data_IF_633773234113
#
_entry.id   IF_633773234113
#
_cell.length_a   1.000
_cell.length_b   1.000
_cell.length_c   1.000
_cell.angle_alpha   90.00
_cell.angle_beta   90.00
_cell.angle_gamma   90.00
#
_symmetry.space_group_name_H-M   'P 1'
#
loop_
_entity.id
_entity.type
_entity.pdbx_description
1 polymer ?
#
# COMPACT_ATOMS: atom_id res chain seq x y z
N UNK A 1 -17.91 -14.10 63.19
CA UNK A 1 -17.87 -12.72 62.44
C UNK A 1 -16.44 -12.63 61.60
N UNK A 2 -15.24 -13.47 62.84
CA UNK A 2 -14.17 -12.84 62.02
C UNK A 2 -13.51 -13.88 61.13
N UNK A 3 -14.13 -14.92 61.14
CA UNK A 3 -13.44 -16.31 59.77
C UNK A 3 -14.02 -15.60 58.52
N UNK A 4 -15.39 -14.84 58.27
CA UNK A 4 -15.98 -15.05 56.95
C UNK A 4 -15.44 -13.53 56.36
N UNK A 5 -14.83 -12.51 57.52
CA UNK A 5 -13.99 -11.15 56.85
C UNK A 5 -12.89 -11.60 56.25
N UNK A 6 -12.03 -12.67 56.86
CA UNK A 6 -10.61 -13.12 56.29
C UNK A 6 -10.79 -13.77 55.06
N UNK A 7 -12.36 -14.87 54.34
CA UNK A 7 -12.06 -15.50 53.40
C UNK A 7 -12.51 -14.68 52.49
N UNK A 8 -13.16 -13.69 51.99
CA UNK A 8 -13.43 -12.24 51.40
C UNK A 8 -12.46 -11.57 50.58
N UNK A 9 -11.46 -10.88 51.57
CA UNK A 9 -10.41 -10.07 51.67
C UNK A 9 -9.03 -11.10 51.14
N UNK A 10 -9.24 -12.20 51.20
CA UNK A 10 -8.16 -13.46 50.26
C UNK A 10 -8.81 -13.62 48.95
N UNK A 11 -10.23 -13.81 48.68
CA UNK A 11 -10.47 -13.76 47.32
C UNK A 11 -10.72 -12.75 46.27
N UNK A 12 -10.84 -11.28 47.32
CA UNK A 12 -10.68 -9.94 46.85
C UNK A 12 -9.04 -9.46 46.23
N UNK A 13 -8.19 -9.90 46.62
CA UNK A 13 -6.17 -10.03 46.71
C UNK A 13 -6.57 -11.12 45.44
N UNK A 14 -6.59 -11.85 45.37
CA UNK A 14 -6.43 -12.98 44.56
C UNK A 14 -7.12 -12.46 43.16
N UNK A 15 -8.38 -11.66 43.02
CA UNK A 15 -9.04 -11.22 42.30
C UNK A 15 -8.26 -9.64 41.70
N UNK A 16 -7.80 -9.11 42.58
CA UNK A 16 -7.50 -8.32 41.94
C UNK A 16 -6.02 -8.43 41.45
N UNK A 17 -5.01 -9.82 41.97
CA UNK A 17 -3.90 -10.13 41.22
C UNK A 17 -4.21 -10.72 39.79
N UNK A 18 -5.46 -11.40 39.59
CA UNK A 18 -5.71 -11.72 38.27
C UNK A 18 -6.35 -10.63 37.53
N UNK A 19 -6.84 -9.89 37.63
CA UNK A 19 -7.06 -8.95 36.90
C UNK A 19 -6.38 -7.91 36.86
N UNK A 20 -4.98 -7.58 37.17
CA UNK A 20 -3.95 -7.17 37.29
C UNK A 20 -2.76 -7.84 36.34
N UNK A 21 -2.85 -9.69 36.45
CA UNK A 21 -2.47 -10.19 35.41
C UNK A 21 -2.80 -9.80 33.75
N UNK A 22 -4.13 -9.80 33.70
CA UNK A 22 -4.90 -9.28 32.20
C UNK A 22 -4.95 -7.91 31.97
N UNK A 23 -3.80 -7.25 32.77
CA UNK A 23 -3.36 -5.80 31.79
C UNK A 23 -2.73 -6.00 30.67
N UNK A 24 -3.73 -6.06 29.31
CA UNK A 24 -3.33 -5.68 27.95
C UNK A 24 -1.62 -5.73 28.13
N UNK A 25 -0.88 -6.42 28.01
CA UNK A 25 0.74 -6.68 27.32
C UNK A 25 0.56 -5.88 25.99
N UNK A 26 0.19 -4.08 26.20
CA UNK A 26 0.27 -3.37 24.96
C UNK A 26 2.07 -3.18 24.36
N UNK A 27 2.32 -4.12 23.91
CA UNK A 27 3.99 -4.01 23.41
C UNK A 27 4.26 -2.59 23.10
N UNK A 28 5.23 -1.89 23.54
CA UNK A 28 5.81 -0.62 22.87
C UNK A 28 6.19 -0.80 21.41
N UNK A 29 5.23 0.42 20.84
CA UNK A 29 5.41 0.19 19.44
C UNK A 29 7.14 -0.09 19.02
N UNK A 30 8.29 0.26 20.28
CA UNK A 30 9.47 -0.05 20.07
C UNK A 30 9.75 -1.36 20.24
N UNK A 31 8.96 -2.22 20.75
CA UNK A 31 8.63 -3.92 21.24
C UNK A 31 8.18 -4.71 19.85
N UNK A 32 6.94 -4.28 19.59
CA UNK A 32 6.55 -4.65 18.52
C UNK A 32 7.08 -4.79 17.00
N UNK A 33 8.14 -2.78 16.71
CA UNK A 33 9.26 -3.28 15.45
C UNK A 33 10.17 -4.22 15.82
N UNK A 34 10.63 -4.04 16.72
CA UNK A 34 11.80 -5.58 16.68
C UNK A 34 11.22 -6.83 16.55
N UNK A 35 10.17 -7.34 17.01
CA UNK A 35 9.56 -8.54 16.58
C UNK A 35 9.51 -8.82 15.10
N UNK A 36 8.93 -7.69 14.56
CA UNK A 36 8.75 -7.90 13.26
C UNK A 36 9.67 -8.06 12.78
N UNK A 37 10.94 -7.53 13.18
CA UNK A 37 12.14 -7.28 12.19
C UNK A 37 13.11 -8.39 12.78
N UNK A 38 12.77 -9.60 13.32
CA UNK A 38 13.50 -10.84 13.44
C UNK A 38 13.30 -11.61 12.06
N UNK A 39 14.98 -12.03 11.42
CA UNK A 39 15.15 -12.97 10.38
C UNK A 39 13.92 -14.01 10.20
N UNK A 40 14.48 -14.95 11.49
CA UNK A 40 13.38 -16.10 11.90
C UNK A 40 11.83 -16.09 11.41
N UNK A 41 11.32 -14.81 11.80
CA UNK A 41 9.88 -14.46 11.34
C UNK A 41 9.58 -14.00 9.83
N UNK A 42 10.82 -14.02 9.11
CA UNK A 42 10.35 -14.01 7.69
C UNK A 42 9.71 -15.40 7.01
N UNK A 43 8.66 -15.69 6.23
CA UNK A 43 8.41 -16.52 5.38
C UNK A 43 9.84 -16.83 4.72
N UNK A 44 10.02 -18.67 4.87
CA UNK A 44 11.04 -19.17 3.80
C UNK A 44 10.46 -18.81 2.47
N UNK A 45 10.89 -18.40 1.11
CA UNK A 45 10.33 -18.00 -0.24
C UNK A 45 10.03 -19.42 -0.79
N UNK A 46 10.17 -20.21 -0.29
CA UNK A 46 9.65 -21.56 -0.99
C UNK A 46 8.39 -22.17 -0.13
N UNK A 47 7.89 -21.56 0.95
CA UNK A 47 6.54 -21.80 1.83
C UNK A 47 5.75 -20.71 0.79
N UNK A 48 6.17 -19.72 0.28
CA UNK A 48 5.01 -18.64 -0.47
C UNK A 48 4.50 -19.01 -1.38
N UNK A 49 2.91 -19.03 -1.75
CA UNK A 49 2.26 -19.52 -2.88
C UNK A 49 3.26 -18.04 -4.11
N UNK A 50 3.33 -18.72 -4.87
CA UNK A 50 3.81 -18.12 -6.64
C UNK A 50 2.86 -17.44 -7.76
N UNK A 51 1.31 -18.77 -7.29
CA UNK A 51 0.45 -18.88 -8.39
C UNK A 51 -0.57 -17.57 -8.16
N UNK A 52 -0.90 -16.91 -6.64
CA UNK A 52 -1.51 -16.41 -6.06
C UNK A 52 -1.06 -14.53 -5.34
N UNK A 53 -1.49 -13.56 -4.90
CA UNK A 53 -1.00 -12.83 -4.26
C UNK A 53 -2.00 -12.54 -3.16
N UNK A 54 -1.23 -11.38 -2.53
CA UNK A 54 -1.95 -10.90 -1.46
C UNK A 54 -2.63 -9.41 -1.47
N UNK A 55 -3.77 -9.19 -1.01
CA UNK A 55 -4.09 -7.49 -1.48
C UNK A 55 -3.88 -7.15 0.54
N UNK A 56 -3.21 -5.60 0.20
CA UNK A 56 -3.07 -4.79 1.38
C UNK A 56 -3.55 -3.78 0.86
N UNK A 57 -5.17 -3.44 1.51
CA UNK A 57 -5.45 -1.81 1.49
C UNK A 57 -5.50 -1.02 2.75
N UNK A 58 -5.15 0.08 2.65
CA UNK A 58 -4.64 1.00 3.59
C UNK A 58 -5.86 1.70 3.33
N UNK A 59 -6.76 1.68 4.70
CA UNK A 59 -7.96 2.54 5.34
C UNK A 59 -7.84 3.38 6.13
N UNK A 60 -7.98 4.36 6.48
CA UNK A 60 -7.93 5.85 7.47
C UNK A 60 -9.18 5.92 8.22
N UNK A 61 -9.95 6.57 7.00
CA UNK A 61 -11.43 7.76 7.15
C UNK A 61 -12.86 6.71 7.33
N UNK A 62 -13.64 7.24 8.52
CA UNK A 62 -14.94 6.50 8.39
C UNK A 62 -15.68 6.58 7.71
N UNK A 63 -15.33 7.77 6.89
CA UNK A 63 -16.10 8.66 5.96
C UNK A 63 -16.25 7.47 4.46
N UNK A 64 -15.01 6.60 4.41
CA UNK A 64 -14.62 5.53 3.40
C UNK A 64 -15.39 4.26 3.20
N UNK A 65 -15.81 4.05 4.47
CA UNK A 65 -16.33 2.68 4.82
C UNK A 65 -16.93 2.19 4.13
N UNK A 66 -18.29 2.54 3.27
CA UNK A 66 -18.37 1.64 2.23
C UNK A 66 -17.76 1.51 1.11
N UNK A 67 -16.91 2.35 0.59
CA UNK A 67 -16.34 2.49 -0.61
C UNK A 67 -15.09 0.99 -0.18
N UNK A 68 -14.36 1.60 0.87
CA UNK A 68 -13.47 0.17 1.29
C UNK A 68 -13.67 -1.01 1.20
N UNK A 69 -14.77 -1.59 1.62
CA UNK A 69 -15.28 -2.74 1.65
C UNK A 69 -16.13 -3.02 0.23
N UNK A 70 -16.17 -2.30 -0.57
CA UNK A 70 -16.74 -2.20 -1.87
C UNK A 70 -15.56 -2.91 -2.53
N UNK A 71 -14.45 -1.98 -2.85
CA UNK A 71 -13.21 -2.72 -3.04
C UNK A 71 -12.99 -3.92 -2.89
N UNK A 72 -12.39 -3.87 -1.46
CA UNK A 72 -11.91 -5.58 -0.54
C UNK A 72 -12.75 -6.27 -0.89
N UNK A 73 -14.42 -6.32 -1.58
CA UNK A 73 -15.14 -7.61 -1.62
C UNK A 73 -14.71 -7.60 -3.28
N UNK A 74 -14.72 -6.70 -3.95
CA UNK A 74 -14.22 -6.80 -5.60
C UNK A 74 -12.97 -7.73 -6.03
N UNK A 75 -11.92 -7.34 -4.63
CA UNK A 75 -10.53 -8.04 -5.03
C UNK A 75 -10.55 -9.62 -4.59
N UNK A 76 -11.21 -9.71 -3.62
CA UNK A 76 -11.50 -11.59 -2.78
C UNK A 76 -12.13 -11.68 -3.73
N UNK A 77 -13.09 -11.44 -5.13
CA UNK A 77 -13.54 -12.43 -5.54
C UNK A 77 -12.91 -12.82 -6.84
N UNK A 78 -11.33 -12.64 -6.98
CA UNK A 78 -10.25 -12.99 -8.27
C UNK A 78 -9.67 -14.77 -7.39
N UNK A 79 -10.05 -15.35 -7.78
CA UNK A 79 -9.08 -16.48 -7.63
C UNK A 79 -7.34 -16.38 -7.50
N UNK A 80 -6.95 -15.14 -8.18
CA UNK A 80 -5.45 -14.97 -7.96
C UNK A 80 -5.21 -14.40 -6.78
N UNK A 81 -6.43 -14.25 -5.80
CA UNK A 81 -6.56 -13.28 -4.60
C UNK A 81 -6.03 -14.63 -3.35
N UNK A 82 -5.09 -14.52 -3.05
CA UNK A 82 -5.10 -15.44 -1.54
C UNK A 82 -5.54 -14.68 -0.26
N UNK A 83 -5.58 -13.88 -0.08
CA UNK A 83 -5.96 -12.95 0.87
C UNK A 83 -5.86 -11.79 0.78
N UNK A 84 -7.28 -10.54 1.79
CA UNK A 84 -7.10 -9.26 1.33
C UNK A 84 -6.84 -8.66 2.94
N UNK A 85 -6.16 -8.02 3.13
CA UNK A 85 -5.91 -7.55 4.64
C UNK A 85 -6.08 -6.28 4.17
N UNK A 86 -7.18 -5.61 5.39
CA UNK A 86 -7.29 -4.12 5.27
C UNK A 86 -7.21 -4.03 6.35
N UNK A 87 -5.58 -2.94 5.88
CA UNK A 87 -4.54 -2.14 7.29
C UNK A 87 -5.57 -1.08 7.41
N UNK A 88 -6.14 -0.80 8.69
CA UNK A 88 -6.83 0.48 9.13
C UNK A 88 -5.83 1.14 9.88
N UNK A 89 -5.67 2.15 9.48
CA UNK A 89 -4.30 2.99 10.05
C UNK A 89 -4.60 4.38 10.69
N UNK A 90 -5.84 4.32 11.47
CA UNK A 90 -6.67 5.40 12.19
C UNK A 90 -7.04 4.77 13.64
N UNK A 91 -6.09 5.20 14.38
CA UNK A 91 -5.98 4.24 16.10
C UNK A 91 -7.16 5.17 16.69
N UNK A 92 -7.52 6.08 16.84
CA UNK A 92 -8.71 7.13 17.20
C UNK A 92 -10.19 6.57 16.83
N UNK A 93 -9.83 5.62 15.51
CA UNK A 93 -11.32 4.85 15.36
C UNK A 93 -11.79 4.14 16.48
N UNK A 94 -13.49 4.26 16.66
CA UNK A 94 -14.31 3.10 18.29
C UNK A 94 -13.72 2.10 17.90
N UNK A 95 -13.68 1.53 19.41
CA UNK A 95 -13.67 -0.02 19.14
C UNK A 95 -14.81 -0.79 18.74
N UNK A 96 -15.89 -0.59 18.67
CA UNK A 96 -17.26 -0.56 18.19
C UNK A 96 -17.13 -0.62 16.60
N UNK A 97 -16.94 0.28 15.67
CA UNK A 97 -16.69 1.00 14.57
C UNK A 97 -16.13 -0.16 14.09
N UNK A 98 -14.12 -0.76 14.24
CA UNK A 98 -13.41 -1.69 13.98
C UNK A 98 -13.93 -2.79 13.91
N UNK A 99 -14.93 -3.87 15.44
CA UNK A 99 -15.42 -4.49 15.36
C UNK A 99 -16.34 -4.69 14.18
N UNK A 100 -17.56 -3.90 14.04
CA UNK A 100 -18.14 -3.66 13.36
C UNK A 100 -17.84 -3.98 11.54
N UNK A 101 -16.79 -3.17 11.52
CA UNK A 101 -16.24 -3.12 10.18
C UNK A 101 -14.88 -4.51 9.75
N UNK A 102 -14.59 -5.57 10.86
CA UNK A 102 -14.33 -6.09 10.72
C UNK A 102 -15.04 -7.46 10.43
N UNK A 103 -16.55 -7.37 10.68
CA UNK A 103 -17.55 -8.17 10.95
C UNK A 103 -18.34 -7.87 9.46
N UNK A 104 -18.17 -6.78 9.11
CA UNK A 104 -18.51 -6.74 7.60
C UNK A 104 -17.97 -6.70 6.52
N UNK A 105 -16.43 -7.18 6.73
CA UNK A 105 -15.36 -7.31 5.81
C UNK A 105 -15.30 -8.88 5.84
N UNK A 106 -15.37 -9.63 6.84
CA UNK A 106 -15.65 -11.10 6.64
C UNK A 106 -16.57 -11.76 5.92
N UNK A 107 -18.17 -11.12 6.04
CA UNK A 107 -18.95 -11.53 5.71
C UNK A 107 -19.10 -11.31 4.06
N UNK A 108 -18.12 -10.36 3.43
CA UNK A 108 -18.11 -9.42 2.47
C UNK A 108 -17.23 -10.38 1.31
N UNK A 109 -16.48 -10.94 1.89
CA UNK A 109 -15.56 -11.96 1.11
C UNK A 109 -16.80 -12.57 -0.74
N UNK A 110 -16.45 -12.70 -1.36
CA UNK A 110 -17.23 -13.15 -3.04
C UNK A 110 -16.25 -13.89 -3.23
N UNK A 111 -15.02 -14.60 -2.98
CA UNK A 111 -14.87 -15.71 -3.15
C UNK A 111 -13.91 -16.53 -2.61
N UNK A 112 -12.33 -17.10 -2.51
CA UNK A 112 -12.46 -18.18 -1.65
C UNK A 112 -11.03 -17.30 -0.61
N UNK A 113 -10.81 -15.55 -1.25
CA UNK A 113 -10.11 -15.58 -0.51
C UNK A 113 -10.75 -14.11 0.42
N UNK A 114 -10.32 -14.75 2.00
CA UNK A 114 -10.74 -14.26 3.23
C UNK A 114 -10.56 -13.10 3.33
N UNK A 115 -11.33 -12.19 3.67
CA UNK A 115 -11.10 -10.36 3.73
C UNK A 115 -10.77 -10.35 5.35
N UNK A 116 -9.60 -9.70 6.15
CA UNK A 116 -9.55 -9.41 7.38
C UNK A 116 -8.56 -8.02 7.70
N UNK A 117 -9.45 -7.44 8.96
CA UNK A 117 -9.03 -6.07 8.99
C UNK A 117 -7.95 -6.63 10.15
N UNK A 118 -6.90 -5.61 10.33
CA UNK A 118 -5.69 -5.52 10.88
C UNK A 118 -5.75 -4.04 10.91
N UNK A 119 -6.08 -3.81 12.89
CA UNK A 119 -5.74 -2.37 13.16
C UNK A 119 -4.21 -2.12 13.37
N UNK A 120 -3.88 -0.89 13.27
CA UNK A 120 -2.86 -0.33 12.94
C UNK A 120 -2.38 0.45 14.22
N UNK A 121 -1.07 0.19 15.06
CA UNK A 121 -0.97 1.04 16.32
C UNK A 121 -0.66 2.68 16.32
N UNK A 122 -0.21 2.90 15.10
CA UNK A 122 -0.50 4.94 14.41
C UNK A 122 -0.83 4.69 13.40
N UNK A 123 -0.47 6.15 13.32
CA UNK A 123 -1.30 6.90 11.83
C UNK A 123 0.26 7.04 11.16
N UNK A 124 0.88 5.95 10.72
CA UNK A 124 2.51 6.47 10.04
C UNK A 124 2.24 5.62 8.74
N UNK A 125 2.58 6.16 8.01
CA UNK A 125 2.17 6.05 6.21
C UNK A 125 3.41 4.56 6.16
N UNK A 126 4.26 4.25 7.09
CA UNK A 126 5.18 3.53 7.35
C UNK A 126 4.60 1.84 7.42
N UNK A 127 3.66 1.95 8.02
CA UNK A 127 2.80 1.15 8.59
C UNK A 127 2.45 -0.25 7.73
N UNK A 128 2.02 0.35 6.55
CA UNK A 128 1.56 -0.46 5.28
C UNK A 128 2.15 -1.39 4.58
N UNK A 129 3.79 -1.14 5.03
CA UNK A 129 4.97 -1.71 4.62
C UNK A 129 5.34 -2.73 5.80
N UNK A 130 5.03 -2.98 6.82
CA UNK A 130 5.61 -3.52 7.72
C UNK A 130 5.26 -5.56 7.62
N UNK A 131 6.19 -5.95 7.49
CA UNK A 131 6.40 -7.75 7.32
C UNK A 131 5.38 -8.11 8.36
N UNK A 132 4.38 -9.23 7.60
CA UNK A 132 3.35 -9.75 8.41
C UNK A 132 3.34 -11.28 8.34
N UNK A 133 3.44 -11.82 9.37
CA UNK A 133 2.96 -13.39 9.09
C UNK A 133 2.05 -14.47 8.50
N UNK A 134 1.04 -13.33 8.48
CA UNK A 134 -0.21 -13.49 7.89
C UNK A 134 -0.23 -13.57 5.81
N UNK A 135 0.76 -12.65 5.21
CA UNK A 135 1.20 -12.79 4.10
C UNK A 135 1.72 -14.05 3.39
N UNK A 136 0.85 -14.88 2.64
CA UNK A 136 1.69 -16.45 2.48
C UNK A 136 1.85 -16.10 1.12
N UNK A 137 2.31 -15.19 0.26
CA UNK A 137 2.09 -15.01 -1.01
C UNK A 137 3.64 -14.37 -1.28
N UNK A 138 4.49 -14.71 -2.69
CA UNK A 138 5.48 -14.11 -2.85
C UNK A 138 4.99 -12.70 -3.99
N UNK A 139 3.98 -12.84 -4.13
CA UNK A 139 2.98 -11.17 -5.02
C UNK A 139 2.37 -10.69 -3.89
N UNK A 140 2.38 -9.29 -3.52
CA UNK A 140 1.91 -8.18 -2.89
C UNK A 140 1.16 -7.03 -3.59
N UNK A 141 -0.26 -7.08 -3.55
CA UNK A 141 -0.54 -6.11 -4.40
C UNK A 141 -1.29 -4.69 -3.07
N UNK A 142 -0.27 -3.52 -2.83
CA UNK A 142 -0.50 -2.70 -1.87
C UNK A 142 -1.27 -1.52 -2.85
N UNK A 143 -2.41 -1.01 -2.04
CA UNK A 143 -3.41 -0.20 -2.68
C UNK A 143 -4.58 0.89 -1.79
N UNK A 144 -4.73 1.86 -1.86
CA UNK A 144 -5.49 3.25 -1.48
C UNK A 144 -7.42 2.49 -1.12
N UNK A 145 -7.74 2.84 -0.46
CA UNK A 145 -9.40 2.84 0.10
C UNK A 145 -9.93 3.75 -1.25
N UNK A 146 -9.70 4.36 -1.86
CA UNK A 146 -10.02 5.32 -2.25
C UNK A 146 -9.54 5.12 -3.90
N UNK A 147 -9.39 3.97 -4.60
CA UNK A 147 -9.06 3.57 -5.96
C UNK A 147 -9.65 2.43 -6.36
N UNK A 148 -10.80 2.00 -6.67
CA UNK A 148 -11.49 0.96 -7.59
C UNK A 148 -10.78 0.56 -8.93
N UNK A 149 -9.98 -0.50 -9.20
CA UNK A 149 -9.82 -1.30 -10.09
C UNK A 149 -10.20 -1.76 -10.51
N UNK A 150 -10.84 -2.43 -11.84
CA UNK A 150 -11.22 -3.49 -12.37
C UNK A 150 -10.30 -4.69 -12.29
N UNK A 151 -11.24 -5.91 -11.89
CA UNK A 151 -10.96 -7.32 -12.01
C UNK A 151 -9.60 -7.87 -12.94
N UNK A 152 -9.92 -7.63 -13.68
CA UNK A 152 -9.17 -8.28 -15.30
C UNK A 152 -7.87 -7.14 -15.44
N UNK A 153 -7.70 -5.46 -14.98
CA UNK A 153 -6.49 -5.06 -14.92
C UNK A 153 -5.67 -5.86 -13.34
N UNK A 154 -6.76 -5.75 -12.61
CA UNK A 154 -5.47 -6.80 -11.26
C UNK A 154 -4.97 -7.87 -12.25
N UNK A 155 -5.83 -8.89 -12.27
CA UNK A 155 -5.32 -9.72 -12.87
C UNK A 155 -3.66 -9.83 -13.68
N UNK A 156 -4.20 -8.49 -14.64
CA UNK A 156 -3.11 -8.36 -15.90
C UNK A 156 -1.90 -7.98 -15.08
N UNK A 157 -2.27 -6.91 -13.92
CA UNK A 157 -1.17 -6.52 -13.55
C UNK A 157 -0.20 -7.55 -12.72
N UNK A 158 -0.70 -8.49 -12.23
CA UNK A 158 -0.11 -9.80 -11.84
C UNK A 158 0.28 -10.89 -12.71
N UNK A 159 0.03 -11.06 -13.62
CA UNK A 159 0.93 -11.75 -14.58
C UNK A 159 2.08 -10.70 -15.10
N UNK A 160 2.34 -9.82 -15.27
CA UNK A 160 2.74 -8.79 -15.77
C UNK A 160 4.07 -8.56 -14.45
N UNK A 161 3.74 -8.94 -13.13
CA UNK A 161 4.61 -8.94 -12.28
C UNK A 161 5.08 -10.67 -12.34
N UNK A 162 4.38 -11.91 -12.45
CA UNK A 162 5.04 -13.06 -12.61
C UNK A 162 6.07 -13.41 -13.35
N UNK A 163 5.87 -12.11 -14.39
CA UNK A 163 7.32 -12.50 -15.11
C UNK A 163 8.65 -10.86 -15.03
N UNK A 164 8.04 -10.24 -14.20
CA UNK A 164 8.82 -9.40 -13.67
C UNK A 164 9.45 -9.23 -12.23
N UNK A 165 8.95 -10.59 -11.35
CA UNK A 165 9.05 -9.91 -9.81
C UNK A 165 9.30 -9.18 -8.87
N UNK A 166 11.28 -8.86 -9.41
CA UNK A 166 11.68 -7.94 -8.86
C UNK A 166 11.43 -6.66 -8.96
N UNK A 167 10.69 -6.65 -9.93
CA UNK A 167 9.94 -4.72 -10.39
C UNK A 167 8.95 -4.57 -9.67
N UNK A 168 8.85 -3.43 -9.46
CA UNK A 168 7.39 -2.30 -8.81
C UNK A 168 6.91 -2.23 -10.28
N UNK A 169 5.28 -3.15 -10.08
CA UNK A 169 4.80 -2.50 -11.30
C UNK A 169 3.33 -2.07 -11.09
N UNK A 170 2.60 -0.51 -11.04
CA UNK A 170 1.44 -0.51 -11.35
C UNK A 170 0.56 0.34 -12.28
N UNK A 171 -0.45 1.42 -11.54
CA UNK A 171 -1.57 1.92 -12.54
C UNK A 171 -0.57 3.52 -12.32
N UNK A 172 -0.71 3.73 -11.54
CA UNK A 172 -0.27 5.38 -11.49
C UNK A 172 1.21 5.51 -11.18
N UNK A 173 1.64 6.55 -12.33
CA UNK A 173 3.05 6.49 -12.65
C UNK A 173 3.50 8.00 -12.10
N UNK A 174 4.88 8.56 -11.92
CA UNK A 174 5.40 9.43 -11.55
C UNK A 174 6.53 9.72 -11.82
N UNK A 175 7.46 10.56 -11.95
CA UNK A 175 8.74 11.10 -12.25
C UNK A 175 9.43 11.91 -11.09
N UNK A 176 10.81 11.25 -11.17
CA UNK A 176 11.78 12.45 -10.06
C UNK A 176 12.20 13.04 -11.47
N UNK A 177 12.90 14.38 -10.93
CA UNK A 177 13.65 14.95 -12.05
C UNK A 177 14.34 16.41 -11.37
N UNK A 178 15.89 16.98 -11.51
CA UNK A 178 16.26 17.60 -11.22
C UNK A 178 15.99 19.26 -11.65
N UNK A 179 15.87 20.57 -11.07
CA UNK A 179 15.59 21.62 -11.19
C UNK A 179 17.16 22.02 -11.15
N UNK A 180 17.15 22.28 -12.26
CA UNK A 180 18.88 22.63 -12.18
C UNK A 180 18.96 24.39 -11.87
N UNK A 181 18.36 24.92 -11.79
CA UNK A 181 18.11 26.27 -11.03
C UNK A 181 18.31 26.37 -9.73
N UNK A 182 17.48 25.57 -9.60
CA UNK A 182 17.26 25.09 -7.98
C UNK A 182 18.39 24.16 -6.96
N UNK A 183 18.99 23.45 -8.02
CA UNK A 183 19.80 22.49 -7.42
C UNK A 183 19.33 21.40 -6.21
N UNK A 184 17.76 21.27 -6.74
CA UNK A 184 16.95 20.50 -6.23
C UNK A 184 16.22 19.80 -6.46
N UNK A 185 15.90 18.17 -5.94
CA UNK A 185 15.29 17.23 -6.91
C UNK A 185 13.63 17.46 -7.04
N UNK A 186 12.79 17.52 -8.04
CA UNK A 186 11.94 17.59 -8.01
C UNK A 186 10.95 16.45 -8.15
N UNK A 187 9.51 16.26 -7.61
CA UNK A 187 8.74 15.53 -8.12
C UNK A 187 7.49 15.75 -8.96
N UNK A 188 7.06 15.18 -10.07
CA UNK A 188 6.89 15.34 -11.20
C UNK A 188 6.02 14.57 -12.30
N UNK A 189 5.28 14.85 -12.60
CA UNK A 189 4.39 14.10 -14.36
C UNK A 189 5.39 13.94 -15.29
N UNK A 190 5.69 13.06 -15.84
CA UNK A 190 6.24 13.10 -17.56
C UNK A 190 5.98 12.20 -18.45
N UNK A 191 6.10 13.19 -19.62
CA UNK A 191 4.91 12.06 -20.82
C UNK A 191 5.32 10.68 -21.17
N UNK A 192 6.69 10.19 -21.06
CA UNK A 192 7.56 9.76 -22.03
C UNK A 192 8.17 9.10 -20.79
N UNK A 193 8.36 9.66 -19.25
CA UNK A 193 8.93 8.74 -18.17
C UNK A 193 8.72 8.54 -17.06
N UNK A 194 9.17 7.36 -16.15
CA UNK A 194 8.86 7.73 -15.21
C UNK A 194 9.28 6.68 -14.36
N UNK A 195 9.34 6.93 -12.79
CA UNK A 195 10.91 6.42 -11.92
C UNK A 195 9.74 6.14 -11.04
N UNK A 196 8.73 6.00 -10.63
CA UNK A 196 7.65 5.91 -9.09
C UNK A 196 6.30 5.74 -9.12
N UNK A 197 6.29 4.39 -9.29
CA UNK A 197 4.67 3.73 -8.96
C UNK A 197 4.34 4.24 -7.63
N UNK A 198 2.97 4.92 -7.79
CA UNK A 198 2.63 5.12 -6.15
C UNK A 198 1.65 3.59 -5.35
N UNK A 199 1.40 3.87 -4.36
CA UNK A 199 0.77 3.04 -3.47
C UNK A 199 -0.42 2.85 -3.36
N UNK A 200 -1.21 3.73 -4.01
CA UNK A 200 -2.62 4.13 -5.07
C UNK A 200 -2.70 2.21 -5.78
N UNK A 201 -2.07 1.93 -6.33
CA UNK A 201 -1.54 0.71 -6.97
C UNK A 201 -0.34 0.21 -7.26
N UNK A 202 0.21 -0.62 -6.31
CA UNK A 202 1.51 -0.94 -6.31
C UNK A 202 1.89 -2.47 -5.85
N UNK A 203 1.80 -3.25 -7.32
CA UNK A 203 2.49 -4.59 -6.95
C UNK A 203 3.58 -5.03 -6.77
N UNK A 204 4.19 -5.82 -6.02
CA UNK A 204 5.49 -5.85 -5.71
C UNK A 204 5.77 -7.66 -5.13
N UNK A 205 7.29 -7.92 -4.86
CA UNK A 205 7.42 -9.14 -4.42
C UNK A 205 7.67 -8.50 -2.86
N UNK A 206 7.00 -10.30 -1.84
CA UNK A 206 6.99 -9.86 -0.31
C UNK A 206 8.06 -9.22 0.58
N UNK A 207 8.96 -9.95 -0.15
CA UNK A 207 10.62 -9.51 0.92
C UNK A 207 10.75 -7.98 0.66
N UNK A 208 10.19 -7.00 -0.29
CA UNK A 208 9.95 -5.62 -0.58
C UNK A 208 9.62 -4.76 1.26
N UNK A 209 8.94 -5.24 1.63
CA UNK A 209 8.47 -5.14 3.19
C UNK A 209 9.31 -5.43 4.06
N UNK A 210 10.22 -6.50 4.15
CA UNK A 210 10.72 -6.48 4.82
C UNK A 210 11.95 -5.57 4.85
N UNK A 211 12.72 -5.56 3.41
CA UNK A 211 13.59 -4.32 3.18
C UNK A 211 13.45 -2.72 3.61
N UNK A 212 12.06 -2.74 3.18
CA UNK A 212 11.57 -1.05 3.92
C UNK A 212 11.69 -0.98 4.95
N UNK A 213 10.93 -2.14 5.81
CA UNK A 213 10.60 -1.59 7.40
C UNK A 213 12.03 -1.91 8.36
N UNK A 214 12.78 -3.03 7.60
CA UNK A 214 13.67 -3.69 8.93
C UNK A 214 15.19 -3.45 8.32
N UNK A 215 15.57 -3.41 6.81
CA UNK A 215 16.95 -3.47 6.04
C UNK A 215 17.68 -1.75 5.94
N UNK A 216 18.48 -1.96 5.48
CA UNK A 216 19.39 -0.87 4.87
C UNK A 216 19.65 -0.12 5.84
N UNK A 217 20.29 -0.02 7.18
CA UNK A 217 20.30 0.49 9.00
C UNK A 217 20.48 2.12 8.58
N UNK A 218 21.15 2.77 9.29
CA UNK A 218 20.92 4.13 9.73
C UNK A 218 20.36 4.95 8.68
N UNK A 219 20.80 4.88 7.59
CA UNK A 219 20.07 5.71 6.04
C UNK A 219 18.94 5.18 5.98
N UNK A 220 18.56 4.02 5.86
CA UNK A 220 16.68 3.60 5.48
C UNK A 220 15.60 4.28 7.08
N UNK A 221 16.71 3.93 8.39
CA UNK A 221 15.52 4.58 9.16
C UNK A 221 15.69 5.97 9.12
N UNK A 222 16.42 6.80 8.81
CA UNK A 222 16.62 8.24 8.74
C UNK A 222 15.27 8.75 7.83
N UNK A 223 15.56 7.86 6.49
CA UNK A 223 14.28 8.34 5.68
C UNK A 223 13.05 8.21 6.40
N UNK A 224 13.02 6.73 6.85
CA UNK A 224 11.57 6.43 7.20
C UNK A 224 11.05 7.43 8.48
N UNK A 225 11.89 7.81 9.31
CA UNK A 225 12.11 9.19 10.20
C UNK A 225 11.20 10.30 9.38
N UNK A 226 11.67 10.66 7.92
CA UNK A 226 10.76 11.80 7.26
C UNK A 226 10.07 11.74 6.64
N UNK A 227 9.35 10.34 6.45
CA UNK A 227 8.00 9.70 6.05
C UNK A 227 7.17 10.06 7.28
N UNK A 228 7.29 9.74 8.38
CA UNK A 228 6.60 9.80 9.69
C UNK A 228 6.62 11.62 9.32
N UNK A 229 7.76 12.76 9.23
CA UNK A 229 7.51 14.03 10.10
C UNK A 229 6.83 14.61 8.23
N UNK A 230 7.30 14.74 7.07
CA UNK A 230 6.36 14.52 6.14
C UNK A 230 4.48 14.19 6.17
N UNK A 231 4.51 13.54 7.01
CA UNK A 231 3.36 12.35 6.36
C UNK A 231 2.93 12.39 5.65
N UNK A 232 4.45 11.79 4.66
CA UNK A 232 4.02 11.43 3.12
C UNK A 232 5.29 10.72 2.24
N UNK A 233 5.10 10.27 1.19
CA UNK A 233 6.58 9.86 0.56
C UNK A 233 7.21 8.34 0.70
N UNK A 234 6.17 7.46 1.77
CA UNK A 234 6.08 6.58 2.00
C UNK A 234 6.46 5.19 0.93
N UNK A 235 5.74 5.76 -0.32
CA UNK A 235 5.42 5.24 -2.06
C UNK A 235 7.16 5.50 -2.55
N UNK A 236 7.60 6.89 -2.46
CA UNK A 236 8.92 7.14 -3.37
C UNK A 236 9.72 6.32 -2.39
N UNK A 237 9.75 6.68 -1.27
CA UNK A 237 11.09 5.71 -0.32
C UNK A 237 10.89 4.14 -0.91
N UNK A 238 9.46 3.60 -1.07
CA UNK A 238 9.30 2.13 -1.31
C UNK A 238 10.18 1.78 -3.25
N UNK A 239 9.80 3.12 -3.76
CA UNK A 239 10.81 2.84 -5.05
C UNK A 239 12.26 3.24 -5.10
N UNK A 240 12.85 3.85 -4.13
CA UNK A 240 13.83 4.03 -3.26
C UNK A 240 14.35 2.71 -3.10
N UNK A 241 13.92 1.62 -2.19
CA UNK A 241 14.37 0.80 -1.69
C UNK A 241 14.83 -0.58 -2.85
N UNK A 242 13.61 -0.36 -4.04
CA UNK A 242 13.39 -1.43 -5.26
C UNK A 242 14.62 -0.94 -6.22
N UNK A 243 14.40 0.70 -6.42
CA UNK A 243 15.52 0.66 -7.47
C UNK A 243 16.97 0.83 -7.12
N UNK A 244 17.21 0.64 -5.48
CA UNK A 244 18.39 0.33 -5.04
C UNK A 244 18.65 -1.16 -5.51
N UNK A 245 17.78 -1.96 -4.96
CA UNK A 245 18.32 -2.88 -5.03
C UNK A 245 18.53 -3.72 -6.58
N UNK A 246 17.58 -3.46 -7.51
CA UNK A 246 17.47 -4.02 -9.14
C UNK A 246 17.88 -3.06 -9.94
N UNK A 247 18.95 -1.80 -9.42
CA UNK A 247 19.28 -1.00 -10.29
C UNK A 247 18.35 -0.54 -11.90
N UNK A 248 17.24 -0.82 -11.56
CA UNK A 248 15.30 -1.37 -12.13
C UNK A 248 14.78 0.25 -12.37
N UNK A 249 14.08 0.72 -13.26
CA UNK A 249 13.03 1.07 -12.80
C UNK A 249 11.58 0.57 -12.87
N UNK A 250 10.27 1.04 -12.01
CA UNK A 250 9.60 0.25 -11.97
C UNK A 250 8.73 0.41 -13.60
N UNK A 251 7.48 -0.56 -13.62
CA UNK A 251 6.76 -1.12 -14.76
C UNK A 251 5.62 -0.48 -14.63
N UNK A 252 4.57 0.72 -15.51
CA UNK A 252 3.94 0.94 -15.82
C UNK A 252 2.79 -0.15 -16.81
N UNK A 253 1.35 -0.55 -15.82
CA UNK A 253 0.84 -1.05 -16.80
C UNK A 253 -0.41 -0.14 -16.77
N UNK A 254 -1.10 -0.08 -17.97
CA UNK A 254 -2.94 0.11 -18.78
C UNK A 254 -3.94 -0.48 -18.37
N UNK A 255 -4.76 0.00 -17.84
CA UNK A 255 -5.79 -0.11 -16.84
C UNK A 255 -6.90 0.03 -18.32
N UNK A 256 -8.08 -0.56 -17.77
CA UNK A 256 -9.32 -0.71 -19.09
C UNK A 256 -10.41 0.58 -17.88
N UNK A 257 -10.19 0.03 -16.79
CA UNK A 257 -11.15 0.81 -15.69
C UNK A 257 -10.77 1.13 -14.39
N UNK A 258 -10.38 2.09 -14.07
CA UNK A 258 -10.18 2.97 -13.19
C UNK A 258 -10.58 4.11 -12.81
N UNK A 259 -10.94 3.79 -11.55
CA UNK A 259 -11.69 5.11 -10.59
C UNK A 259 -11.12 5.56 -9.31
N UNK A 260 -10.43 6.94 -9.47
CA UNK A 260 -10.15 7.40 -8.01
C UNK A 260 -10.89 8.53 -7.21
N UNK A 261 -11.36 8.17 -6.17
CA UNK A 261 -12.30 8.80 -5.70
C UNK A 261 -11.73 9.92 -4.98
N UNK A 262 -10.06 9.87 -4.70
CA UNK A 262 -9.28 10.59 -4.16
C UNK A 262 -9.04 11.95 -4.78
N UNK A 263 -9.35 11.93 -6.09
CA UNK A 263 -8.72 12.74 -7.42
C UNK A 263 -9.70 13.83 -7.46
N UNK A 264 -9.61 14.72 -7.59
CA UNK A 264 -10.71 16.38 -7.69
C UNK A 264 -11.16 16.26 -9.06
N UNK A 265 -10.69 15.68 -9.72
CA UNK A 265 -10.47 15.71 -11.07
C UNK A 265 -11.51 15.03 -11.57
N UNK A 266 -12.17 14.02 -10.73
CA UNK A 266 -13.01 12.71 -10.97
C UNK A 266 -14.19 12.99 -10.00
N UNK A 267 -15.24 14.15 -10.56
CA UNK A 267 -16.38 14.51 -10.36
C UNK A 267 -17.76 14.04 -11.03
N UNK A 268 -18.15 13.36 -10.33
CA UNK A 268 -19.47 12.58 -10.08
C UNK A 268 -20.40 13.11 -9.14
N UNK A 269 -22.18 14.01 -9.60
CA UNK A 269 -22.46 14.83 -8.77
C UNK A 269 -22.95 14.64 -7.18
N UNK A 270 -23.07 15.73 -6.32
CA UNK A 270 -23.26 16.32 -5.03
C UNK A 270 -22.86 15.08 -3.63
N UNK A 271 -22.55 13.80 -3.98
CA UNK A 271 -22.26 12.82 -3.00
C UNK A 271 -21.43 12.76 -2.30
N UNK A 272 -19.85 12.88 -3.03
CA UNK A 272 -18.92 12.55 -3.27
C UNK A 272 -17.64 13.58 -1.96
N UNK A 273 -18.32 14.68 -1.57
CA UNK A 273 -17.49 16.12 -1.08
C UNK A 273 -16.65 14.99 0.27
N UNK A 274 -17.09 14.15 1.00
CA UNK A 274 -16.82 13.87 2.13
C UNK A 274 -15.33 12.92 2.21
N UNK A 275 -15.69 12.03 0.76
CA UNK A 275 -14.67 11.07 0.32
C UNK A 275 -13.34 11.55 0.53
N UNK A 276 -13.54 13.14 -0.48
CA UNK A 276 -12.54 14.07 -1.00
C UNK A 276 -11.81 14.45 -0.11
N UNK A 277 -12.19 15.21 0.78
CA UNK A 277 -11.31 16.04 2.37
C UNK A 277 -10.63 15.23 2.79
N UNK A 278 -10.92 14.54 3.31
CA UNK A 278 -9.90 13.36 3.95
C UNK A 278 -8.59 13.09 3.16
N UNK A 279 -8.25 13.54 1.77
CA UNK A 279 -7.25 12.60 1.44
C UNK A 279 -5.93 13.87 1.16
N UNK A 280 -4.87 13.12 1.69
CA UNK A 280 -3.49 13.92 1.51
C UNK A 280 -3.17 14.56 0.81
N UNK A 281 -4.00 14.69 -0.36
CA UNK A 281 -3.05 15.67 -1.65
C UNK A 281 -3.87 16.60 -2.10
N UNK A 282 -5.32 16.97 -1.32
CA UNK A 282 -5.91 17.88 -1.72
C UNK A 282 -5.86 19.10 -1.83
N UNK A 283 -3.88 19.57 -1.20
CA UNK A 283 -3.56 21.25 -1.15
C UNK A 283 -2.22 20.51 -2.19
N UNK A 284 -2.62 19.92 -3.89
CA UNK A 284 -1.58 20.00 -4.89
C UNK A 284 -0.61 20.41 -4.89
N UNK A 285 -0.17 22.23 -4.68
CA UNK A 285 1.41 22.39 -5.10
C UNK A 285 1.87 22.27 -3.45
N UNK A 286 1.22 22.30 -2.50
CA UNK A 286 2.21 22.35 -1.09
C UNK A 286 2.43 20.59 -1.20
N UNK A 287 1.55 19.72 -1.81
CA UNK A 287 1.35 18.12 -1.74
C UNK A 287 2.32 18.30 -2.87
N UNK A 288 3.09 18.36 -4.13
CA UNK A 288 4.10 18.15 -4.87
C UNK A 288 5.80 18.98 -4.56
N UNK A 289 5.36 20.17 -4.16
CA UNK A 289 6.89 20.41 -3.78
C UNK A 289 7.32 19.55 -2.03
N UNK A 290 6.45 19.41 -1.49
CA UNK A 290 6.84 18.41 -0.02
C UNK A 290 7.16 17.15 -0.80
N UNK A 291 6.69 16.17 -1.26
CA UNK A 291 7.36 15.25 -2.43
C UNK A 291 8.45 15.53 -2.81
N UNK A 292 9.19 16.27 -4.05
CA UNK A 292 10.16 16.71 -3.86
C UNK A 292 11.19 16.97 -2.71
N UNK A 293 10.81 18.00 -1.93
CA UNK A 293 11.91 18.01 -0.45
C UNK A 293 11.87 16.40 -0.10
N UNK A 294 11.07 15.49 0.01
CA UNK A 294 11.34 13.75 0.52
C UNK A 294 12.09 13.56 -0.83
N UNK A 295 12.15 13.30 -1.88
CA UNK A 295 13.22 12.76 -3.06
C UNK A 295 14.93 13.67 -2.67
N UNK A 296 14.54 14.83 -2.51
CA UNK A 296 16.20 15.59 -2.33
C UNK A 296 16.67 14.94 -0.42
N UNK A 297 15.64 14.93 0.58
CA UNK A 297 16.29 14.27 2.03
C UNK A 297 16.28 12.36 2.00
N UNK A 298 15.98 12.11 0.89
CA UNK A 298 16.32 10.54 0.69
C UNK A 298 17.17 10.73 -0.09
N UNK A 299 17.80 11.53 -1.14
CA UNK A 299 19.20 11.33 -1.79
C UNK A 299 20.28 11.64 -0.93
N UNK A 300 20.06 12.61 -0.32
CA UNK A 300 21.16 13.50 1.36
C UNK A 300 21.16 12.01 1.99
N UNK A 301 20.21 11.35 2.51
CA UNK A 301 20.61 10.10 3.23
C UNK A 301 21.17 9.28 3.05
N UNK A 302 20.48 8.97 1.55
CA UNK A 302 21.66 7.76 1.25
C UNK A 302 22.56 8.17 0.51
N UNK A 303 23.14 9.15 0.25
CA UNK A 303 24.16 9.68 -0.56
C UNK A 303 24.32 9.37 -2.39
N UNK A 304 23.16 8.84 -2.83
CA UNK A 304 23.26 8.80 -4.55
C UNK A 304 21.72 8.92 -5.16
N UNK A 305 21.06 9.04 -5.59
CA UNK A 305 19.96 8.89 -6.55
C UNK A 305 19.81 7.31 -7.03
N UNK A 306 19.00 6.57 -6.59
CA UNK A 306 19.10 5.35 -6.92
C UNK A 306 17.74 5.26 -8.09
N UNK A 307 16.94 6.19 -8.33
CA UNK A 307 15.87 6.07 -8.59
C UNK A 307 16.02 5.59 -10.53
N UNK A 308 15.74 5.25 -11.12
CA UNK A 308 16.01 4.63 -12.47
C UNK A 308 14.64 5.52 -13.53
N UNK A 309 14.52 5.47 -14.52
CA UNK A 309 13.56 5.70 -15.62
C UNK A 309 13.14 4.70 -16.03
N UNK A 310 11.88 4.88 -16.73
CA UNK A 310 11.64 3.46 -17.24
C UNK A 310 10.39 4.52 -18.36
N UNK A 311 10.20 3.83 -19.51
CA UNK A 311 9.41 4.54 -21.06
C UNK A 311 7.97 3.83 -21.29
N UNK A 312 7.88 2.35 -21.09
CA UNK A 312 7.43 1.53 -21.62
C UNK A 312 5.99 1.55 -20.81
N UNK A 313 5.07 1.31 -21.37
CA UNK A 313 3.78 0.86 -20.78
C UNK A 313 2.85 0.01 -21.03
N UNK A 314 2.63 -1.13 -20.50
CA UNK A 314 2.29 -2.49 -20.53
C UNK A 314 0.82 -2.52 -21.09
N UNK A 315 0.51 -2.66 -21.47
CA UNK A 315 -1.36 -3.03 -22.22
C UNK A 315 -1.49 -4.62 -22.25
N UNK A 316 -2.78 -4.96 -22.02
CA UNK A 316 -3.44 -6.20 -22.25
C UNK A 316 -3.67 -6.63 -23.65
N UNK A 317 -3.51 -5.89 -24.92
CA UNK A 317 -4.02 -6.19 -26.37
C UNK A 317 -3.78 -4.83 -26.61
N UNK A 318 -2.82 -4.85 -28.32
CA UNK A 318 -2.17 -3.99 -28.75
C UNK A 318 -3.23 -3.98 -29.85
N UNK A 319 -4.33 -3.31 -30.34
CA UNK A 319 -4.55 -3.29 -31.62
C UNK A 319 -4.07 -3.10 -32.80
N UNK A 320 -4.28 -3.10 -33.70
CA UNK A 320 -3.80 -3.46 -35.20
C UNK A 320 -3.58 -1.41 -35.35
N UNK A 321 -1.82 -1.13 -35.42
CA UNK A 321 -1.68 0.18 -35.94
C UNK A 321 -1.73 1.22 -37.27
N UNK A 322 -1.67 -0.28 -37.56
CA UNK A 322 -1.66 -0.02 -39.37
C UNK A 322 -2.29 0.56 -39.89
N UNK A 323 -2.35 1.35 -40.92
CA UNK A 323 -3.78 2.11 -41.75
C UNK A 323 -3.29 1.41 -42.66
N UNK A 324 -4.12 0.91 -43.49
CA UNK A 324 -4.23 0.63 -44.74
C UNK A 324 -4.73 1.28 -45.93
N UNK A 325 -4.75 1.87 -47.22
CA UNK A 325 -5.49 2.61 -47.89
C UNK A 325 -6.24 1.38 -49.19
N UNK A 326 -7.69 1.75 -48.43
CA UNK A 326 -9.21 0.63 -48.60
C UNK A 326 -9.52 1.97 -49.82
N UNK A 327 -9.63 1.94 -50.96
CA UNK A 327 -10.54 3.07 -52.00
C UNK A 327 -9.83 4.02 -51.42
N UNK A 328 -10.22 5.12 -51.16
CA UNK A 328 -10.24 7.09 -50.43
C UNK A 328 -9.90 6.89 -49.35
N UNK A 329 -9.96 5.90 -48.06
CA UNK A 329 -10.44 5.56 -46.77
C UNK A 329 -9.11 5.41 -46.27
N UNK A 330 -7.95 5.29 -45.30
CA UNK A 330 -7.59 4.68 -43.90
C UNK A 330 -8.59 3.55 -43.28
N UNK A 331 -8.27 2.24 -43.44
CA UNK A 331 -8.43 1.52 -42.16
C UNK A 331 -7.57 0.55 -41.72
N UNK A 332 -7.94 -0.08 -40.52
CA UNK A 332 -6.53 -1.23 -40.50
C UNK A 332 -6.52 -2.00 -41.71
N UNK A 333 -5.10 -2.22 -41.47
CA UNK A 333 -4.30 -3.26 -42.21
C UNK A 333 -5.24 -4.67 -42.20
N UNK A 334 -5.86 -5.46 -41.59
CA UNK A 334 -6.69 -6.54 -41.22
C UNK A 334 -8.11 -6.98 -41.57
N UNK A 335 -8.79 -5.70 -42.57
CA UNK A 335 -10.07 -5.63 -42.30
C UNK A 335 -10.29 -4.73 -43.85
#
# INVERSE_FOLDING_TARGET
>A
MRAFAVAIAVCLSLFLSFVFSLRNRTLSPDTFSSSVCQLSNQPHPRTLRFNQFTVLINGYSESRLPLLQSIAATYSASPLVASVLVLWGNPSTPPLTLAQLAHNLSVSSMGSAAISLVPQASTSLNARFLPRSSIGTRGVLVCDDDVEVDLKTVEFAFRMWRGNPERLIGIFVRSHDIDMRRKEWIYTVHPDKYSIVLTKFMMMKTEYLFKYSCGGGAPMREMRRMVDKMRNCEDILMNFVVAEETNAGPMMVGAKRVRDWGDPRNEDDDGVRLVREVGLSSRRAEHRKRRGDCITEFHRAFGRMPLRYSYAKLVSSVGEQGLCQKGANLVLCDH
#
